data_IF_215622252839
#
_entry.id   IF_215622252839
#
_cell.length_a   1.000
_cell.length_b   1.000
_cell.length_c   1.000
_cell.angle_alpha   90.00
_cell.angle_beta   90.00
_cell.angle_gamma   90.00
#
_symmetry.space_group_name_H-M   'P 1'
#
loop_
_entity.id
_entity.type
_entity.pdbx_description
1 polymer ?
#
# COMPACT_ATOMS: atom_id res chain seq x y z
N UNK A 1 -7.13 2.46 -8.35
CA UNK A 1 -8.01 1.14 -8.58
C UNK A 1 -6.99 0.75 -10.05
N UNK A 2 -6.59 1.47 -11.21
CA UNK A 2 -5.92 0.59 -12.49
C UNK A 2 -4.56 0.12 -11.76
N UNK A 3 -4.17 0.70 -10.78
CA UNK A 3 -2.53 0.21 -10.54
C UNK A 3 -2.40 -1.25 -9.87
N UNK A 4 -4.06 -1.64 -9.15
CA UNK A 4 -4.16 -2.88 -8.92
C UNK A 4 -4.03 -3.90 -9.63
N UNK A 5 -3.82 -3.66 -11.49
CA UNK A 5 -3.62 -4.76 -12.18
C UNK A 5 -2.51 -5.07 -12.09
N UNK A 6 -1.63 -3.94 -10.96
CA UNK A 6 0.27 -4.81 -11.49
C UNK A 6 0.04 -6.42 -10.61
N UNK A 7 0.63 -7.20 -10.76
CA UNK A 7 1.00 -8.01 -9.53
C UNK A 7 1.47 -8.38 -8.13
N UNK A 8 2.03 -7.09 -7.97
CA UNK A 8 2.62 -7.02 -6.32
C UNK A 8 1.74 -6.02 -6.10
N UNK A 9 0.53 -5.69 -6.47
CA UNK A 9 -0.10 -4.63 -5.44
C UNK A 9 -1.28 -6.07 -5.11
N UNK A 10 -1.35 -7.06 -5.33
CA UNK A 10 -2.50 -8.02 -5.03
C UNK A 10 -1.89 -9.20 -4.15
N UNK A 11 -0.35 -9.87 -4.76
CA UNK A 11 0.19 -10.25 -4.57
C UNK A 11 0.07 -10.93 -3.21
N UNK A 12 0.55 -10.33 -2.44
CA UNK A 12 1.10 -10.24 -0.75
C UNK A 12 -0.17 -9.95 -0.07
N UNK A 13 -1.45 -9.64 -0.10
CA UNK A 13 -2.84 -9.27 0.65
C UNK A 13 -3.47 -10.29 1.20
N UNK A 14 -3.06 -11.30 1.45
CA UNK A 14 -3.50 -12.69 1.97
C UNK A 14 -2.39 -12.55 2.93
N UNK A 15 -1.54 -12.43 2.91
CA UNK A 15 -0.17 -12.38 4.09
C UNK A 15 -0.64 -11.58 5.34
N UNK A 16 -1.25 -10.25 4.64
CA UNK A 16 -2.14 -9.60 5.55
C UNK A 16 -2.77 -9.76 6.37
N UNK A 17 -3.23 -10.57 6.01
CA UNK A 17 -4.64 -11.05 7.00
C UNK A 17 -4.39 -12.54 7.27
N UNK A 18 -3.20 -13.09 7.37
CA UNK A 18 -2.97 -14.73 8.04
C UNK A 18 -2.28 -13.51 9.25
N UNK A 19 -1.43 -12.60 8.72
CA UNK A 19 -0.73 -12.07 9.99
C UNK A 19 -1.26 -10.73 10.98
N UNK A 20 -2.74 -11.02 10.33
CA UNK A 20 -3.67 -10.16 11.47
C UNK A 20 -3.44 -8.60 11.78
N UNK A 21 -2.61 -7.99 10.55
CA UNK A 21 -2.05 -6.86 10.52
C UNK A 21 -3.04 -5.52 10.58
N UNK A 22 -4.05 -5.30 11.94
CA UNK A 22 -4.85 -4.09 12.15
C UNK A 22 -4.18 -2.80 12.07
N UNK A 23 -2.97 -2.65 11.77
CA UNK A 23 -2.34 -1.64 11.69
C UNK A 23 -2.28 -0.95 10.36
N UNK A 24 -2.56 -1.73 9.54
CA UNK A 24 -2.55 -1.52 7.87
C UNK A 24 -3.97 -0.96 7.38
N UNK A 25 -4.13 0.03 6.66
CA UNK A 25 -5.09 0.56 5.79
C UNK A 25 -4.66 0.92 4.99
N UNK A 26 -5.32 -0.10 3.48
CA UNK A 26 -5.59 0.22 2.09
C UNK A 26 -6.41 1.32 1.64
N UNK A 27 -6.05 2.31 1.09
CA UNK A 27 -6.98 2.96 0.32
C UNK A 27 -7.09 3.27 -1.47
N UNK A 28 -7.96 2.52 -1.79
CA UNK A 28 -8.17 2.18 -2.89
C UNK A 28 -9.13 3.37 -3.80
N UNK A 29 -8.15 4.02 -3.96
CA UNK A 29 -8.69 5.30 -5.02
C UNK A 29 -9.86 4.74 -6.05
N UNK A 30 -11.09 4.13 -6.42
CA UNK A 30 -12.17 3.54 -7.12
C UNK A 30 -12.51 4.78 -8.51
N UNK A 31 -11.68 5.43 -8.82
CA UNK A 31 -12.41 6.66 -9.92
C UNK A 31 -12.81 5.73 -11.07
N UNK A 32 -12.83 4.75 -11.44
CA UNK A 32 -13.09 3.73 -12.25
C UNK A 32 -12.47 3.70 -13.79
N UNK A 33 -11.08 4.40 -13.51
CA UNK A 33 -10.30 4.71 -14.76
C UNK A 33 -9.03 4.29 -14.53
N UNK A 34 -7.91 3.82 -15.80
CA UNK A 34 -6.61 3.88 -16.09
C UNK A 34 -6.72 4.71 -17.03
N UNK A 35 -5.18 4.94 -17.64
CA UNK A 35 -4.99 6.42 -18.31
C UNK A 35 -5.63 6.37 -19.34
N UNK A 36 -5.46 4.93 -20.61
CA UNK A 36 -6.48 5.42 -21.84
C UNK A 36 -7.97 4.69 -21.45
N UNK A 37 -8.39 4.37 -20.37
CA UNK A 37 -9.60 4.53 -20.17
C UNK A 37 -10.19 3.11 -18.95
N UNK A 38 -11.61 2.71 -18.98
CA UNK A 38 -11.97 1.76 -17.63
C UNK A 38 -11.39 0.98 -17.52
N UNK A 39 -11.32 0.79 -16.28
CA UNK A 39 -10.26 -0.34 -15.39
C UNK A 39 -10.96 -1.62 -15.81
N UNK A 40 -11.77 -1.53 -15.63
CA UNK A 40 -12.71 -3.03 -15.61
C UNK A 40 -14.76 -2.62 -16.39
N UNK A 41 -14.51 -2.18 -17.60
CA UNK A 41 -15.99 -1.38 -18.37
C UNK A 41 -16.93 -1.86 -18.41
N UNK A 42 -17.01 -3.03 -18.82
CA UNK A 42 -17.93 -4.30 -18.61
C UNK A 42 -18.57 -4.85 -17.59
N UNK A 43 -17.82 -4.37 -15.99
CA UNK A 43 -18.21 -5.20 -15.18
C UNK A 43 -17.67 -4.71 -14.24
N UNK A 44 -17.55 -4.64 -12.80
CA UNK A 44 -17.52 -3.16 -11.46
C UNK A 44 -16.59 -3.75 -10.65
N UNK A 45 -15.40 -2.98 -11.20
CA UNK A 45 -13.60 -3.39 -10.83
C UNK A 45 -14.29 -3.52 -8.84
N UNK A 46 -15.52 -2.29 -7.94
CA UNK A 46 -14.98 -2.45 -6.62
C UNK A 46 -15.18 -3.48 -6.30
N UNK A 47 -16.78 -4.26 -6.96
CA UNK A 47 -16.67 -6.02 -6.69
C UNK A 47 -16.06 -6.41 -6.62
N UNK A 48 -15.02 -6.47 -7.63
CA UNK A 48 -14.06 -7.47 -7.82
C UNK A 48 -12.87 -7.69 -6.57
N UNK A 49 -12.90 -6.34 -6.33
CA UNK A 49 -11.71 -6.08 -5.55
C UNK A 49 -12.05 -6.63 -3.97
N UNK A 50 -13.82 -6.28 -3.59
CA UNK A 50 -14.37 -6.60 -2.34
C UNK A 50 -14.12 -7.99 -2.17
N UNK A 51 -14.60 -8.99 -3.10
CA UNK A 51 -14.43 -10.27 -3.43
C UNK A 51 -12.80 -10.56 -2.83
N UNK A 52 -11.63 -9.84 -3.72
CA UNK A 52 -10.05 -10.48 -3.56
C UNK A 52 -10.07 -10.19 -1.82
N UNK A 53 -10.57 -8.50 -1.41
CA UNK A 53 -9.89 -9.02 -0.08
C UNK A 53 -10.69 -9.87 1.08
N UNK A 54 -12.26 -9.41 1.02
CA UNK A 54 -12.47 -10.20 1.94
C UNK A 54 -12.08 -12.15 1.73
N UNK A 55 -11.88 -12.40 0.53
CA UNK A 55 -11.10 -14.02 0.46
C UNK A 55 -10.13 -14.06 1.19
N UNK A 56 -8.71 -12.62 1.01
CA UNK A 56 -8.00 -12.70 1.74
C UNK A 56 -7.43 -12.07 2.98
N UNK A 57 -8.85 -12.26 3.57
CA UNK A 57 -9.33 -11.73 5.21
C UNK A 57 -8.75 -10.50 5.54
N UNK A 58 -9.02 -9.31 4.94
CA UNK A 58 -9.65 -7.92 5.27
C UNK A 58 -11.05 -7.43 5.54
N UNK A 59 -10.46 -6.35 6.44
CA UNK A 59 -12.21 -5.64 6.73
C UNK A 59 -12.20 -4.75 5.33
N UNK A 60 -13.59 -4.97 4.72
CA UNK A 60 -13.62 -4.28 3.05
C UNK A 60 -14.31 -3.09 3.59
N UNK A 61 -14.05 -2.12 3.47
CA UNK A 61 -14.98 -0.54 3.63
C UNK A 61 -15.18 -0.12 2.15
N UNK A 62 -16.69 0.09 1.91
CA UNK A 62 -17.19 0.33 0.52
C UNK A 62 -17.82 2.08 0.68
N UNK A 63 -17.14 2.91 0.12
CA UNK A 63 -17.51 4.32 0.33
C UNK A 63 -18.13 4.53 -1.14
N UNK A 64 -19.00 4.47 -1.44
CA UNK A 64 -19.54 4.58 -2.86
C UNK A 64 -20.18 5.46 -3.01
N UNK A 65 -21.57 6.02 -2.65
CA UNK A 65 -22.59 7.08 -2.55
C UNK A 65 -22.19 8.20 -1.77
N UNK A 66 -22.37 9.51 -2.04
CA UNK A 66 -22.59 10.52 -1.06
C UNK A 66 -24.05 10.58 -0.31
N UNK A 67 -24.17 11.35 0.50
CA UNK A 67 -25.35 12.03 1.60
C UNK A 67 -26.10 11.93 0.99
N UNK A 68 -26.13 12.61 -0.48
CA UNK A 68 -27.29 13.07 -1.21
C UNK A 68 -28.05 12.38 -1.40
N UNK A 69 -27.55 10.71 -1.77
CA UNK A 69 -28.31 9.38 -1.80
C UNK A 69 -28.73 8.98 -0.78
N UNK A 70 -28.09 9.06 0.15
CA UNK A 70 -29.31 8.29 1.41
C UNK A 70 -30.81 8.84 1.75
N UNK A 71 -30.64 9.66 1.40
CA UNK A 71 -32.72 10.13 1.25
C UNK A 71 -33.48 9.36 0.10
N UNK A 72 -32.78 8.77 -1.15
CA UNK A 72 -33.40 8.54 -1.81
C UNK A 72 -33.19 6.84 -1.46
N UNK A 73 -32.44 6.55 -1.30
CA UNK A 73 -32.58 4.99 -0.74
C UNK A 73 -33.06 4.69 0.21
N UNK A 74 -33.41 5.75 1.28
CA UNK A 74 -34.45 5.47 2.55
C UNK A 74 -36.21 5.60 1.67
N UNK A 75 -36.02 6.33 0.83
CA UNK A 75 -37.40 6.51 0.22
C UNK A 75 -37.92 5.19 -0.72
N UNK A 76 -36.83 4.97 -1.21
CA UNK A 76 -37.41 3.84 -2.14
C UNK A 76 -37.73 2.32 -1.26
N UNK A 77 -39.16 2.14 -1.20
CA UNK A 77 -39.43 0.77 -0.71
C UNK A 77 -39.75 -0.63 -1.30
N UNK A 78 -39.06 -0.29 -3.12
CA UNK A 78 -39.05 -1.01 -3.69
C UNK A 78 -37.90 -2.34 -4.51
N UNK A 79 -36.53 -1.50 -3.16
CA UNK A 79 -35.67 -1.70 -3.65
C UNK A 79 -35.27 -2.22 -5.01
N UNK A 80 -36.14 -1.32 -6.03
CA UNK A 80 -35.38 -1.00 -7.24
C UNK A 80 -34.34 0.13 -7.61
N UNK A 81 -33.82 0.95 -6.81
CA UNK A 81 -33.02 1.68 -6.64
C UNK A 81 -31.37 0.80 -6.13
N UNK A 82 -31.39 -0.10 -5.57
CA UNK A 82 -30.57 -0.81 -5.27
C UNK A 82 -30.34 -2.09 -6.16
N UNK A 83 -31.17 -2.47 -6.80
CA UNK A 83 -31.17 -3.55 -7.89
C UNK A 83 -30.48 -2.36 -9.17
N UNK A 84 -30.87 -1.32 -9.69
CA UNK A 84 -30.11 -0.82 -10.39
C UNK A 84 -28.62 -0.26 -10.20
N UNK A 85 -28.69 -0.02 -8.97
CA UNK A 85 -27.04 0.13 -8.72
C UNK A 85 -25.88 -0.87 -9.12
N UNK A 86 -26.83 -2.18 -9.01
CA UNK A 86 -25.90 -3.58 -9.02
C UNK A 86 -26.22 -3.97 -10.33
N UNK A 87 -27.22 -3.28 -11.44
CA UNK A 87 -27.12 -4.21 -12.55
C UNK A 87 -26.02 -2.80 -13.24
N UNK A 88 -25.98 -1.48 -12.98
CA UNK A 88 -25.10 -0.74 -13.92
C UNK A 88 -23.65 -1.10 -13.63
N UNK A 89 -22.94 -1.65 -15.18
CA UNK A 89 -21.59 -1.82 -15.10
C UNK A 89 -20.96 -0.15 -14.92
N UNK A 90 -19.51 -0.14 -14.92
CA UNK A 90 -18.51 0.71 -14.83
C UNK A 90 -18.57 1.58 -16.14
N UNK A 91 -18.81 1.04 -17.12
CA UNK A 91 -18.61 1.39 -18.63
C UNK A 91 -19.97 2.56 -18.28
N UNK A 92 -21.10 1.97 -17.88
CA UNK A 92 -22.49 2.85 -17.94
C UNK A 92 -22.00 4.06 -16.83
N UNK A 93 -21.52 3.84 -15.39
CA UNK A 93 -21.43 4.75 -14.61
C UNK A 93 -20.28 5.61 -15.18
N UNK A 94 -19.42 5.61 -16.00
CA UNK A 94 -18.16 6.54 -16.57
C UNK A 94 -19.25 7.09 -17.63
N UNK A 95 -20.60 7.21 -18.63
CA UNK A 95 -21.18 7.53 -19.18
C UNK A 95 -21.64 8.38 -19.17
N UNK A 96 -22.31 8.02 -17.46
CA UNK A 96 -23.17 8.78 -17.02
C UNK A 96 -22.71 10.06 -16.25
N UNK A 97 -21.27 10.17 -16.10
CA UNK A 97 -20.46 11.16 -15.44
C UNK A 97 -19.98 12.46 -16.41
N UNK A 98 -20.46 11.47 -17.84
CA UNK A 98 -19.70 12.58 -18.79
C UNK A 98 -20.53 13.21 -19.66
N UNK A 99 -21.83 13.24 -18.70
CA UNK A 99 -23.23 13.55 -19.64
C UNK A 99 -23.88 14.40 -18.95
N UNK A 100 -25.12 14.79 -18.65
CA UNK A 100 -25.80 15.84 -17.60
C UNK A 100 -27.00 14.91 -16.46
N UNK A 101 -27.37 16.17 -15.94
CA UNK A 101 -28.61 15.79 -15.30
C UNK A 101 -29.67 15.26 -15.88
N UNK A 102 -30.05 15.71 -16.66
CA UNK A 102 -31.42 14.54 -17.55
C UNK A 102 -30.75 13.59 -18.24
N UNK A 103 -29.71 13.03 -19.05
CA UNK A 103 -29.44 12.00 -19.49
C UNK A 103 -29.39 10.95 -17.99
N UNK A 104 -29.03 11.42 -16.63
CA UNK A 104 -28.94 10.55 -15.57
C UNK A 104 -30.16 9.99 -15.10
N UNK A 105 -31.03 11.18 -15.45
CA UNK A 105 -33.02 10.84 -15.07
C UNK A 105 -33.14 9.78 -16.14
N UNK A 106 -32.67 9.74 -17.64
CA UNK A 106 -33.72 9.25 -18.40
C UNK A 106 -32.53 7.67 -18.28
N UNK A 107 -31.23 7.72 -18.78
CA UNK A 107 -30.32 6.37 -18.67
C UNK A 107 -30.48 5.78 -17.45
N UNK A 108 -30.55 6.22 -15.96
CA UNK A 108 -30.03 5.59 -15.23
C UNK A 108 -31.67 4.92 -14.65
N UNK A 109 -32.00 6.46 -13.97
CA UNK A 109 -33.88 6.04 -13.07
C UNK A 109 -34.45 5.97 -14.25
N UNK A 110 -34.88 6.32 -15.80
CA UNK A 110 -35.12 5.80 -16.56
C UNK A 110 -35.92 4.34 -17.17
N UNK A 111 -34.90 3.43 -16.10
CA UNK A 111 -34.30 2.18 -16.30
C UNK A 111 -35.95 1.30 -15.50
N UNK A 112 -36.56 1.78 -14.48
CA UNK A 112 -37.64 1.39 -14.18
C UNK A 112 -38.67 2.69 -13.75
N UNK A 113 -39.81 2.49 -14.20
CA UNK A 113 -40.88 3.44 -13.83
C UNK A 113 -40.87 3.92 -12.86
N UNK A 114 -40.54 3.21 -11.66
CA UNK A 114 -41.16 3.39 -10.24
C UNK A 114 -39.73 4.37 -9.62
N UNK A 115 -38.68 4.42 -10.20
CA UNK A 115 -37.47 5.10 -10.40
C UNK A 115 -37.53 6.37 -10.62
N UNK A 116 -38.23 6.40 -12.17
CA UNK A 116 -38.34 7.61 -12.18
C UNK A 116 -39.28 8.69 -11.07
N UNK A 117 -40.19 7.68 -11.00
CA UNK A 117 -40.89 8.54 -9.30
C UNK A 117 -40.79 8.81 -8.41
N UNK A 118 -39.55 8.05 -7.88
CA UNK A 118 -38.28 8.57 -7.14
C UNK A 118 -37.85 9.49 -7.00
N UNK A 119 -37.67 9.77 -8.29
CA UNK A 119 -36.71 11.55 -8.54
C UNK A 119 -37.75 12.41 -9.15
N UNK A 120 -39.06 12.24 -9.05
CA UNK A 120 -39.90 13.41 -9.74
C UNK A 120 -40.20 14.31 -9.17
N UNK A 121 -39.86 14.75 -8.15
CA UNK A 121 -39.71 15.95 -7.31
C UNK A 121 -38.11 16.80 -7.69
N UNK A 122 -37.43 15.96 -8.11
CA UNK A 122 -35.52 15.97 -8.82
C UNK A 122 -35.86 16.98 -9.54
N UNK A 123 -35.10 18.08 -9.76
CA UNK A 123 -34.48 19.06 -10.95
C UNK A 123 -33.28 17.94 -11.69
N UNK A 124 -33.29 18.17 -13.11
CA UNK A 124 -32.43 17.78 -13.11
C UNK A 124 -30.40 18.24 -12.83
N UNK A 125 -30.63 19.02 -12.38
CA UNK A 125 -29.35 19.78 -11.73
C UNK A 125 -29.64 19.12 -10.28
N UNK A 126 -30.19 18.60 -8.99
CA UNK A 126 -30.14 18.18 -7.92
C UNK A 126 -29.84 16.72 -8.34
N UNK A 127 -30.30 16.18 -9.48
CA UNK A 127 -29.68 14.27 -10.18
C UNK A 127 -28.51 15.30 -10.20
N UNK A 128 -28.01 15.73 -11.01
CA UNK A 128 -26.56 15.83 -11.22
C UNK A 128 -25.85 16.36 -9.82
N UNK A 129 -26.17 16.61 -8.94
CA UNK A 129 -25.52 16.79 -7.99
C UNK A 129 -24.97 15.49 -7.27
N UNK A 130 -25.70 14.76 -7.13
CA UNK A 130 -26.12 13.49 -6.42
C UNK A 130 -24.38 12.88 -6.56
N UNK A 131 -23.12 12.73 -5.69
CA UNK A 131 -22.01 12.44 -5.35
C UNK A 131 -21.96 11.43 -5.36
N UNK A 132 -20.67 11.21 -5.73
CA UNK A 132 -19.63 9.82 -5.10
C UNK A 132 -19.41 9.87 -4.22
N UNK A 133 -19.19 8.46 -3.10
CA UNK A 133 -19.13 9.38 -1.88
C UNK A 133 -17.60 9.09 -1.63
N UNK A 134 -16.61 9.14 -2.36
CA UNK A 134 -15.38 9.41 -2.37
C UNK A 134 -15.23 11.26 -2.44
N UNK A 135 -16.53 11.58 -2.66
CA UNK A 135 -16.21 12.93 -2.51
C UNK A 135 -17.11 13.73 -1.14
N UNK A 136 -17.42 12.62 -0.64
CA UNK A 136 -18.61 13.08 0.86
C UNK A 136 -17.09 13.17 1.71
N UNK A 137 -16.84 13.98 2.55
CA UNK A 137 -16.33 14.17 3.96
C UNK A 137 -16.72 13.52 4.79
N UNK A 138 -17.69 13.41 5.17
CA UNK A 138 -18.74 12.59 6.37
C UNK A 138 -18.63 11.10 6.01
N UNK A 139 -18.62 10.65 4.55
CA UNK A 139 -18.61 9.06 4.03
C UNK A 139 -17.29 8.90 4.64
N UNK A 140 -16.07 10.12 3.58
CA UNK A 140 -14.84 9.50 4.12
C UNK A 140 -14.04 8.98 5.33
N UNK A 141 -14.98 10.58 6.19
CA UNK A 141 -14.20 10.37 7.76
C UNK A 141 -14.59 9.02 8.44
N UNK A 142 -16.25 9.08 8.32
CA UNK A 142 -17.09 7.44 8.87
C UNK A 142 -16.13 6.18 8.24
N UNK A 143 -15.23 6.23 7.20
CA UNK A 143 -14.75 4.72 6.52
C UNK A 143 -13.22 4.83 7.21
N UNK A 144 -12.32 5.90 7.49
CA UNK A 144 -11.29 5.96 8.39
C UNK A 144 -11.49 5.49 9.29
N UNK A 145 -12.15 6.21 10.26
CA UNK A 145 -12.56 5.82 11.70
C UNK A 145 -13.20 4.54 11.61
N UNK A 146 -14.05 3.86 11.45
CA UNK A 146 -14.11 2.47 11.15
C UNK A 146 -13.03 1.11 10.72
N UNK A 147 -12.45 1.96 9.78
CA UNK A 147 -10.86 1.44 9.69
C UNK A 147 -10.22 1.26 10.96
N UNK A 148 -9.59 2.85 11.40
CA UNK A 148 -8.78 2.78 12.85
C UNK A 148 -8.97 2.38 14.15
N UNK A 149 -10.72 2.05 13.93
CA UNK A 149 -11.51 1.06 14.98
C UNK A 149 -11.25 -0.61 14.97
N UNK A 150 -10.81 -1.02 13.64
CA UNK A 150 -10.88 -2.62 13.29
C UNK A 150 -9.78 -2.86 14.02
N UNK A 151 -9.78 -4.32 14.68
CA UNK A 151 -9.40 -5.63 15.21
C UNK A 151 -9.06 -6.45 14.88
N UNK A 152 -7.42 -6.76 14.52
CA UNK A 152 -7.63 -8.76 14.42
C UNK A 152 -7.38 -8.70 12.68
N UNK A 153 -7.30 -7.66 11.94
CA UNK A 153 -7.16 -7.83 10.96
C UNK A 153 -6.72 -6.68 9.70
N UNK A 154 -6.23 -6.31 8.74
CA UNK A 154 -6.38 -5.06 7.85
C UNK A 154 -7.48 -4.56 7.00
N UNK A 155 -7.40 -3.31 7.11
CA UNK A 155 -8.62 -2.84 6.62
C UNK A 155 -8.43 -2.37 4.89
N UNK A 156 -9.21 -2.43 3.97
CA UNK A 156 -9.18 -1.61 2.49
C UNK A 156 -10.40 -0.99 2.63
N UNK A 157 -10.16 0.24 2.05
CA UNK A 157 -11.15 1.42 1.88
C UNK A 157 -11.10 1.86 0.75
N UNK A 158 -12.15 1.36 -0.30
CA UNK A 158 -13.13 1.60 -1.95
C UNK A 158 -13.56 2.53 -2.13
N UNK A 159 -12.68 3.60 -2.66
CA UNK A 159 -13.17 5.23 -2.16
C UNK A 159 -13.97 5.41 -3.75
N UNK A 160 -15.05 4.86 -3.65
CA UNK A 160 -15.73 5.40 -5.46
C UNK A 160 -15.53 6.93 -5.54
N UNK A 161 -14.68 7.86 -6.59
CA UNK A 161 -14.33 9.38 -7.09
C UNK A 161 -14.86 9.27 -8.22
N UNK A 162 -14.16 10.73 -8.87
CA UNK A 162 -14.47 10.94 -10.32
C UNK A 162 -13.06 11.69 -10.59
N UNK A 163 -12.55 10.36 -11.61
CA UNK A 163 -11.19 11.23 -12.11
C UNK A 163 -11.63 12.65 -12.74
N UNK A 164 -10.66 13.39 -12.59
CA UNK A 164 -10.70 15.10 -12.68
C UNK A 164 -11.98 16.08 -11.90
N UNK A 165 -12.26 15.46 -11.14
CA UNK A 165 -13.25 16.27 -10.13
C UNK A 165 -13.10 17.33 -10.26
N UNK A 166 -14.21 18.34 -10.64
CA UNK A 166 -14.00 19.76 -10.61
C UNK A 166 -13.70 20.28 -11.90
N UNK A 167 -12.89 19.68 -12.82
CA UNK A 167 -12.71 20.23 -14.22
C UNK A 167 -13.65 20.51 -14.86
N UNK A 168 -14.40 20.09 -14.89
CA UNK A 168 -15.68 20.13 -15.79
C UNK A 168 -15.66 19.67 -17.27
N UNK A 169 -15.82 20.20 -18.55
CA UNK A 169 -15.16 19.87 -19.65
C UNK A 169 -14.00 19.22 -19.88
N UNK A 170 -12.93 20.29 -19.23
CA UNK A 170 -11.18 19.86 -19.58
C UNK A 170 -11.02 18.67 -18.89
N UNK A 171 -12.07 17.62 -18.33
CA UNK A 171 -11.49 16.17 -18.25
C UNK A 171 -12.41 15.96 -17.26
N UNK A 172 -13.29 16.28 -16.43
CA UNK A 172 -14.33 15.16 -15.28
C UNK A 172 -14.79 14.34 -15.55
N UNK A 173 -14.35 13.07 -15.83
CA UNK A 173 -15.28 12.29 -16.09
C UNK A 173 -14.73 11.37 -17.46
N UNK A 174 -13.82 12.34 -17.84
CA UNK A 174 -13.45 12.14 -19.14
C UNK A 174 -12.12 11.59 -19.85
N UNK A 175 -11.39 10.99 -20.79
CA UNK A 175 -10.60 10.15 -21.22
C UNK A 175 -9.67 10.74 -22.11
N UNK A 176 -9.21 12.03 -21.50
CA UNK A 176 -8.61 13.18 -22.02
C UNK A 176 -7.17 12.75 -21.97
N UNK A 177 -6.23 12.83 -23.55
CA UNK A 177 -4.90 12.73 -23.20
C UNK A 177 -3.99 12.75 -21.74
N UNK A 178 -3.09 12.06 -21.39
CA UNK A 178 -2.48 12.21 -20.21
C UNK A 178 -1.36 13.16 -20.22
N UNK A 179 -1.18 13.78 -21.12
CA UNK A 179 0.04 14.91 -21.90
C UNK A 179 -0.38 15.73 -22.34
N UNK A 180 -1.50 16.29 -21.66
CA UNK A 180 -2.15 17.69 -22.14
C UNK A 180 -1.37 18.67 -21.32
N UNK A 181 -0.96 19.81 -21.36
CA UNK A 181 0.44 20.32 -20.82
C UNK A 181 -0.49 21.56 -19.78
N UNK A 182 -1.52 21.96 -20.59
CA UNK A 182 -1.89 23.49 -19.96
C UNK A 182 -3.63 23.69 -20.02
N UNK A 183 -4.59 23.69 -19.11
CA UNK A 183 -5.92 24.28 -19.15
C UNK A 183 -5.74 25.28 -19.96
N UNK A 184 -6.86 25.46 -20.59
CA UNK A 184 -7.20 26.85 -21.51
C UNK A 184 -7.64 27.51 -20.34
N UNK A 185 -7.62 28.98 -20.55
CA UNK A 185 -8.30 30.05 -20.16
C UNK A 185 -9.90 29.85 -19.47
N UNK A 186 -11.03 29.21 -20.21
CA UNK A 186 -11.77 29.15 -19.94
C UNK A 186 -12.17 28.46 -18.52
N UNK A 187 -11.36 26.91 -18.84
CA UNK A 187 -10.97 25.95 -17.94
C UNK A 187 -10.61 26.38 -16.76
N UNK A 188 -10.01 27.00 -16.64
CA UNK A 188 -9.19 27.63 -15.23
C UNK A 188 -10.24 28.25 -14.83
N UNK A 189 -10.94 29.58 -15.42
CA UNK A 189 -11.97 29.94 -15.14
C UNK A 189 -13.13 29.63 -14.04
N UNK A 190 -13.93 28.05 -15.15
CA UNK A 190 -14.46 27.33 -14.43
C UNK A 190 -14.21 26.73 -13.47
N UNK A 191 -12.98 26.26 -12.95
CA UNK A 191 -12.50 25.88 -11.98
C UNK A 191 -12.31 26.56 -10.58
N UNK A 192 -11.78 27.61 -10.81
CA UNK A 192 -11.94 28.85 -9.64
C UNK A 192 -13.57 29.54 -9.13
N UNK A 193 -14.43 29.67 -10.14
CA UNK A 193 -15.67 29.42 -9.41
C UNK A 193 -16.60 28.29 -8.97
N UNK A 194 -16.38 27.11 -9.87
CA UNK A 194 -16.34 25.92 -9.28
C UNK A 194 -16.00 25.28 -7.70
N UNK A 195 -14.37 25.94 -7.34
CA UNK A 195 -14.20 25.79 -6.11
C UNK A 195 -14.56 27.27 -4.92
N UNK A 196 -15.06 28.26 -5.47
CA UNK A 196 -15.11 29.38 -4.88
C UNK A 196 -13.91 30.45 -4.67
N UNK A 197 -12.62 30.09 -5.37
CA UNK A 197 -11.63 30.52 -4.99
C UNK A 197 -11.21 32.05 -5.03
N UNK A 198 -11.07 32.61 -4.07
CA UNK A 198 -10.31 34.50 -4.37
C UNK A 198 -9.58 34.88 -5.15
N UNK A 199 -10.08 34.65 -6.37
CA UNK A 199 -9.09 34.90 -7.01
C UNK A 199 -9.96 35.83 -8.27
N UNK A 200 -9.39 37.33 -8.92
CA UNK A 200 -10.40 37.59 -9.64
C UNK A 200 -9.88 37.25 -10.91
N UNK A 201 -10.67 37.92 -12.28
CA UNK A 201 -10.54 37.43 -13.72
C UNK A 201 -9.30 38.15 -13.95
N UNK A 202 -8.78 39.05 -13.57
CA UNK A 202 -7.68 39.67 -14.20
C UNK A 202 -6.08 39.05 -13.58
N UNK A 203 -6.55 38.40 -12.66
CA UNK A 203 -5.35 37.57 -11.84
C UNK A 203 -5.24 35.88 -12.47
N UNK A 204 -6.10 35.77 -13.34
CA UNK A 204 -6.41 34.08 -13.52
C UNK A 204 -4.86 33.85 -14.77
N UNK A 205 -4.26 34.68 -15.08
CA UNK A 205 -3.48 34.79 -16.38
C UNK A 205 -2.11 34.44 -15.59
N UNK A 206 -2.10 34.82 -14.54
CA UNK A 206 -0.42 34.94 -13.26
C UNK A 206 -0.43 33.50 -12.76
N UNK A 207 -1.89 32.79 -12.32
CA UNK A 207 -1.53 31.82 -12.07
C UNK A 207 -0.95 31.05 -10.43
N UNK A 208 -1.69 32.31 -9.58
CA UNK A 208 -1.27 32.70 -8.49
C UNK A 208 -1.35 31.36 -7.37
N UNK A 209 -0.51 30.94 -6.70
CA UNK A 209 -0.43 30.49 -5.50
C UNK A 209 -1.34 30.95 -4.70
N UNK A 210 -2.27 30.81 -4.32
CA UNK A 210 -2.84 30.51 -2.82
C UNK A 210 -2.08 29.98 -1.27
N UNK A 211 -2.40 30.89 -0.43
CA UNK A 211 -2.43 30.68 0.89
C UNK A 211 -3.63 31.49 1.51
N UNK A 212 -3.67 30.73 2.87
CA UNK A 212 -4.30 31.21 3.77
C UNK A 212 -3.77 32.45 4.37
N UNK A 213 -4.41 33.25 4.37
CA UNK A 213 -3.84 34.89 5.12
C UNK A 213 -3.41 34.81 6.59
N UNK A 214 -2.42 35.32 7.20
CA UNK A 214 -1.97 35.10 8.98
C UNK A 214 -2.87 35.62 9.53
N UNK A 215 -3.34 34.61 10.80
CA UNK A 215 -4.33 34.96 11.77
C UNK A 215 -6.36 34.63 10.72
N UNK A 216 -6.25 34.18 9.85
CA UNK A 216 -7.72 34.04 9.31
C UNK A 216 -8.21 32.07 9.79
N UNK A 217 -9.29 32.49 9.97
CA UNK A 217 -9.89 31.17 10.54
C UNK A 217 -9.09 29.79 9.88
N UNK A 218 -9.14 29.53 8.51
CA UNK A 218 -8.72 28.85 7.93
C UNK A 218 -6.96 28.52 8.11
N UNK A 219 -6.47 29.47 8.43
CA UNK A 219 -4.80 29.09 8.52
C UNK A 219 -4.51 28.71 10.35
N UNK A 220 -5.70 29.60 11.07
CA UNK A 220 -5.40 28.88 12.59
C UNK A 220 -6.21 27.37 12.49
N UNK A 221 -7.06 26.92 11.73
CA UNK A 221 -7.49 25.81 11.76
C UNK A 221 -6.72 24.67 11.18
N UNK A 222 -6.02 24.78 10.30
CA UNK A 222 -5.02 24.15 9.55
C UNK A 222 -3.56 23.79 10.65
N UNK A 223 -3.23 24.91 11.02
CA UNK A 223 -2.53 24.83 11.92
C UNK A 223 -2.62 24.35 13.71
N UNK A 224 -3.80 24.65 13.82
CA UNK A 224 -4.18 23.08 14.73
C UNK A 224 -4.83 22.05 15.10
N UNK A 225 -5.21 21.61 13.61
CA UNK A 225 -5.12 20.44 13.48
C UNK A 225 -4.12 19.49 13.37
N UNK A 226 -2.70 20.52 12.21
CA UNK A 226 -1.78 19.48 12.13
C UNK A 226 -0.53 19.40 13.38
N UNK A 227 -1.24 20.47 14.42
CA UNK A 227 -0.50 20.60 15.87
C UNK A 227 -1.38 19.16 16.92
N UNK A 228 -2.15 19.27 16.73
CA UNK A 228 -3.33 17.78 17.23
C UNK A 228 -2.77 16.80 16.90
N UNK A 229 -1.97 16.61 15.75
CA UNK A 229 -1.59 15.21 14.88
C UNK A 229 -0.39 15.46 14.69
N UNK A 230 0.20 15.90 15.88
CA UNK A 230 1.71 15.66 16.09
C UNK A 230 3.25 16.51 14.74
N UNK A 231 2.14 17.35 13.76
CA UNK A 231 2.68 18.35 12.97
C UNK A 231 2.29 17.73 11.74
N UNK A 232 3.39 18.18 10.46
CA UNK A 232 3.22 18.08 9.40
C UNK A 232 3.80 16.77 8.61
N UNK A 233 3.20 16.69 7.81
CA UNK A 233 3.60 14.97 6.89
C UNK A 233 3.47 15.45 5.55
N UNK A 234 3.84 14.52 4.54
CA UNK A 234 5.22 13.75 5.10
C UNK A 234 6.47 14.96 5.35
N UNK A 235 7.11 14.20 6.11
CA UNK A 235 8.59 14.47 7.06
C UNK A 235 9.47 13.50 6.71
N UNK A 236 10.62 13.78 7.02
CA UNK A 236 11.88 12.44 6.74
C UNK A 236 13.05 12.84 7.86
N UNK A 237 13.10 12.10 9.05
CA UNK A 237 14.36 12.20 10.13
C UNK A 237 15.07 11.40 9.90
N UNK A 238 16.45 11.50 10.27
CA UNK A 238 17.82 10.64 9.82
C UNK A 238 18.46 11.06 11.07
N UNK A 239 17.58 11.11 12.08
CA UNK A 239 18.47 11.41 14.05
C UNK A 239 18.22 9.95 14.26
N UNK A 240 19.42 9.02 14.49
CA UNK A 240 18.96 7.82 15.16
C UNK A 240 20.08 7.77 15.67
N UNK A 241 20.11 6.50 17.30
CA UNK A 241 21.31 6.72 17.95
C UNK A 241 22.15 5.62 17.02
N UNK A 242 23.51 6.27 17.24
CA UNK A 242 24.46 5.81 16.25
C UNK A 242 24.99 4.39 16.83
N UNK A 243 24.99 3.14 16.13
CA UNK A 243 25.34 1.62 16.31
C UNK A 243 26.64 1.65 17.05
N UNK A 244 26.68 0.88 18.22
CA UNK A 244 27.82 0.58 19.00
C UNK A 244 28.76 -0.68 18.19
N UNK A 245 29.11 -0.22 16.79
CA UNK A 245 30.28 -1.46 16.06
C UNK A 245 31.10 -1.84 16.84
N UNK A 246 31.05 -3.61 17.44
CA UNK A 246 32.34 -4.43 17.61
C UNK A 246 33.28 -3.96 17.02
N UNK A 247 34.61 -4.07 17.45
CA UNK A 247 35.35 -4.12 17.45
C UNK A 247 36.05 -5.47 16.21
N UNK A 248 37.07 -5.29 15.33
CA UNK A 248 37.23 -6.27 14.52
C UNK A 248 37.47 -7.46 14.89
N UNK A 249 38.34 -7.27 16.63
CA UNK A 249 39.08 -8.31 17.13
C UNK A 249 37.64 -9.46 17.86
N UNK A 250 36.59 -8.99 17.60
CA UNK A 250 35.25 -10.22 18.03
C UNK A 250 35.47 -11.36 17.08
N UNK A 251 35.78 -11.13 15.45
CA UNK A 251 36.31 -11.52 14.40
C UNK A 251 37.34 -12.74 14.43
N UNK A 252 38.59 -12.77 15.56
CA UNK A 252 39.46 -13.09 15.03
C UNK A 252 39.85 -14.79 14.65
N UNK A 253 37.99 -15.60 15.65
CA UNK A 253 38.45 -16.51 15.24
C UNK A 253 38.07 -16.91 13.23
N UNK A 254 37.66 -16.04 12.72
CA UNK A 254 37.09 -15.95 11.31
C UNK A 254 38.36 -15.31 10.79
N UNK A 255 39.10 -14.58 11.06
CA UNK A 255 40.56 -14.08 10.87
C UNK A 255 41.58 -14.87 10.47
N UNK A 256 41.36 -16.01 11.19
CA UNK A 256 42.41 -16.53 11.16
C UNK A 256 42.33 -17.94 9.65
N UNK A 257 43.40 -18.65 9.37
CA UNK A 257 43.33 -19.35 8.53
C UNK A 257 42.48 -20.77 9.03
N UNK A 258 41.86 -21.14 8.27
CA UNK A 258 41.15 -22.55 8.53
C UNK A 258 41.96 -23.74 7.62
N UNK A 259 42.62 -23.87 8.08
CA UNK A 259 44.16 -24.50 7.46
C UNK A 259 43.66 -25.78 6.72
N UNK A 260 43.93 -27.05 6.66
CA UNK A 260 43.39 -28.01 5.54
C UNK A 260 41.82 -27.90 5.79
N UNK A 261 41.00 -27.68 6.46
CA UNK A 261 39.83 -27.33 5.94
C UNK A 261 38.97 -26.74 5.20
N UNK A 262 38.55 -26.96 3.64
CA UNK A 262 37.67 -26.18 3.23
C UNK A 262 36.46 -25.36 3.23
N UNK A 263 36.49 -24.14 3.45
CA UNK A 263 34.71 -24.03 3.88
C UNK A 263 34.72 -23.13 2.55
N UNK A 264 33.00 -22.43 2.30
CA UNK A 264 32.34 -21.62 1.21
C UNK A 264 32.52 -20.32 2.00
N UNK A 265 32.59 -19.31 1.55
CA UNK A 265 32.46 -17.83 1.65
C UNK A 265 30.72 -17.53 2.49
N UNK A 266 29.31 -18.72 2.15
CA UNK A 266 28.62 -18.65 2.95
C UNK A 266 28.57 -19.14 4.05
N UNK A 267 29.63 -20.03 4.46
CA UNK A 267 29.69 -20.53 5.74
C UNK A 267 30.20 -19.82 6.70
N UNK A 268 31.57 -18.65 5.83
CA UNK A 268 32.32 -17.70 6.36
C UNK A 268 31.50 -16.83 6.88
N UNK A 269 30.27 -16.33 6.43
CA UNK A 269 29.04 -15.23 6.14
C UNK A 269 28.43 -15.67 7.40
N UNK A 270 28.10 -17.09 7.48
CA UNK A 270 27.00 -17.57 8.70
C UNK A 270 27.72 -17.75 10.28
N UNK A 271 29.25 -17.77 10.09
CA UNK A 271 29.92 -17.72 11.10
C UNK A 271 30.09 -16.60 11.87
N UNK A 272 29.81 -15.31 10.74
CA UNK A 272 30.44 -14.41 11.06
C UNK A 272 28.85 -13.33 11.74
N UNK A 273 27.99 -13.69 11.04
CA UNK A 273 26.88 -13.28 11.63
C UNK A 273 25.89 -14.07 12.81
N UNK A 274 26.61 -15.30 13.41
CA UNK A 274 26.84 -15.95 14.56
C UNK A 274 27.10 -15.32 15.73
N UNK A 275 28.60 -14.70 15.58
CA UNK A 275 28.82 -13.77 16.18
C UNK A 275 28.60 -12.34 16.93
N UNK A 276 28.36 -12.04 15.32
CA UNK A 276 27.32 -10.50 15.79
C UNK A 276 25.88 -10.84 16.71
N UNK A 277 25.10 -11.88 15.86
CA UNK A 277 24.40 -11.84 16.80
C UNK A 277 24.23 -12.02 18.21
N UNK A 278 25.38 -12.41 18.81
CA UNK A 278 25.68 -12.90 19.92
C UNK A 278 26.39 -11.59 20.94
N UNK A 279 26.41 -10.47 20.49
CA UNK A 279 27.30 -9.29 20.36
C UNK A 279 25.91 -8.34 21.54
N UNK A 280 26.07 -8.26 22.55
CA UNK A 280 24.91 -7.38 23.37
C UNK A 280 24.01 -6.05 22.90
N UNK A 281 25.25 -5.49 22.21
CA UNK A 281 24.96 -3.99 21.86
C UNK A 281 23.83 -4.08 20.52
N UNK A 282 24.43 -5.02 19.67
CA UNK A 282 23.97 -4.95 18.59
C UNK A 282 23.09 -6.04 17.79
N UNK A 283 23.38 -7.09 18.64
CA UNK A 283 22.76 -8.64 18.67
C UNK A 283 20.98 -8.66 18.12
N UNK A 284 20.36 -7.98 18.92
CA UNK A 284 19.04 -7.62 19.14
C UNK A 284 18.24 -6.27 17.57
N UNK A 285 19.23 -6.09 16.79
CA UNK A 285 18.67 -4.78 16.08
C UNK A 285 19.15 -5.25 14.63
N UNK A 286 20.00 -6.88 14.79
CA UNK A 286 20.11 -7.41 13.75
C UNK A 286 19.03 -8.23 12.88
N UNK A 287 18.29 -8.21 11.71
CA UNK A 287 17.54 -9.05 11.16
C UNK A 287 17.49 -9.62 10.09
N UNK A 288 18.03 -11.19 10.28
CA UNK A 288 18.56 -12.13 9.26
C UNK A 288 16.99 -12.43 8.38
N UNK A 289 17.27 -12.60 7.23
CA UNK A 289 15.37 -12.50 6.25
C UNK A 289 16.54 -13.21 5.34
N UNK A 290 15.62 -14.46 5.09
CA UNK A 290 15.55 -15.46 4.17
C UNK A 290 14.07 -15.74 3.27
N UNK A 291 14.10 -16.00 2.14
CA UNK A 291 13.21 -16.56 1.40
C UNK A 291 12.98 -18.24 1.07
N UNK A 292 12.79 -18.85 2.00
CA UNK A 292 12.63 -20.35 2.03
C UNK A 292 14.04 -21.03 2.57
N UNK A 293 14.66 -20.79 2.05
CA UNK A 293 15.72 -21.93 1.54
C UNK A 293 16.93 -21.80 2.27
N UNK A 294 16.88 -21.36 3.89
CA UNK A 294 17.63 -21.15 5.10
C UNK A 294 18.95 -22.19 5.11
N UNK A 295 18.34 -23.86 5.19
CA UNK A 295 19.41 -24.86 5.15
C UNK A 295 20.13 -24.97 4.24
N UNK A 296 20.02 -24.37 3.11
CA UNK A 296 20.89 -24.45 1.43
C UNK A 296 21.91 -23.59 1.80
N UNK A 297 21.54 -22.21 2.74
CA UNK A 297 22.63 -21.27 3.47
C UNK A 297 23.57 -21.60 4.72
N UNK A 298 22.89 -22.87 5.11
CA UNK A 298 23.81 -23.50 6.80
C UNK A 298 22.85 -22.55 7.77
N UNK A 299 21.77 -21.77 7.53
CA UNK A 299 21.53 -21.47 8.85
C UNK A 299 20.65 -21.81 9.76
N UNK A 300 20.55 -23.31 9.63
CA UNK A 300 19.63 -23.80 10.25
C UNK A 300 19.50 -23.73 11.92
N UNK A 301 21.29 -23.79 12.02
CA UNK A 301 21.56 -23.47 13.71
C UNK A 301 21.11 -22.70 14.05
N UNK A 302 20.86 -21.63 13.25
CA UNK A 302 20.22 -20.36 14.09
C UNK A 302 19.47 -20.66 14.40
N UNK A 303 18.06 -21.05 13.78
CA UNK A 303 16.75 -21.41 14.67
C UNK A 303 16.56 -21.91 16.14
N UNK A 304 17.21 -22.46 16.40
CA UNK A 304 17.54 -22.59 17.67
C UNK A 304 18.13 -21.76 18.82
N UNK A 305 18.82 -20.97 17.90
CA UNK A 305 19.41 -20.15 19.12
C UNK A 305 18.41 -18.65 18.99
N UNK A 306 17.89 -18.63 17.90
CA UNK A 306 17.41 -16.50 17.91
C UNK A 306 15.84 -17.03 17.14
N UNK A 307 15.48 -18.00 17.13
CA UNK A 307 13.90 -18.56 16.66
C UNK A 307 13.71 -17.70 14.89
N UNK A 308 12.32 -18.12 14.60
CA UNK A 308 11.81 -17.72 13.14
C UNK A 308 10.89 -16.71 13.50
N UNK A 309 10.42 -15.62 13.26
CA UNK A 309 9.97 -14.93 13.69
C UNK A 309 8.05 -15.57 13.29
N UNK A 310 7.41 -15.36 14.12
CA UNK A 310 5.96 -16.06 13.68
C UNK A 310 5.19 -15.37 14.45
N UNK A 311 3.78 -14.16 14.05
CA UNK A 311 3.09 -13.75 15.04
C UNK A 311 2.03 -14.80 15.57
N UNK A 312 1.80 -16.13 15.20
CA UNK A 312 1.24 -16.75 16.38
C UNK A 312 2.02 -17.92 17.56
N UNK A 313 3.55 -17.71 17.14
CA UNK A 313 3.92 -18.50 17.55
C UNK A 313 4.18 -20.33 17.08
N UNK A 314 4.70 -21.82 17.36
CA UNK A 314 4.65 -22.50 17.19
C UNK A 314 3.60 -23.55 17.30
N UNK A 315 2.49 -23.50 16.50
CA UNK A 315 1.31 -24.19 17.22
C UNK A 315 1.36 -26.02 16.90
N UNK A 316 2.51 -26.82 16.60
CA UNK A 316 2.29 -28.13 16.25
C UNK A 316 3.79 -28.52 16.70
N UNK A 317 4.45 -29.77 16.98
CA UNK A 317 5.37 -30.29 16.77
C UNK A 317 6.09 -30.49 15.54
N UNK A 318 7.23 -30.01 15.16
CA UNK A 318 7.86 -29.70 13.81
C UNK A 318 8.45 -31.31 13.73
N UNK A 319 8.53 -31.97 12.74
CA UNK A 319 9.06 -32.90 12.05
C UNK A 319 10.30 -33.14 12.64
N UNK A 320 11.12 -32.38 12.43
CA UNK A 320 12.77 -32.75 13.03
C UNK A 320 12.96 -31.98 14.52
N UNK A 321 11.66 -32.16 15.30
CA UNK A 321 11.82 -31.83 17.08
C UNK A 321 13.17 -32.52 17.39
N UNK A 322 13.45 -33.72 17.22
CA UNK A 322 14.75 -34.25 17.57
C UNK A 322 15.82 -34.11 17.36
N UNK A 323 16.07 -33.93 16.08
CA UNK A 323 17.17 -32.88 16.38
C UNK A 323 17.62 -31.78 16.65
N UNK A 324 19.46 -31.35 16.29
CA UNK A 324 19.90 -30.83 17.30
C UNK A 324 19.72 -28.96 16.99
N UNK A 325 19.15 -28.95 15.55
CA UNK A 325 18.98 -27.76 14.28
C UNK A 325 17.23 -27.74 14.24
N UNK A 326 16.48 -27.92 14.81
CA UNK A 326 15.17 -28.27 14.74
C UNK A 326 14.68 -27.10 14.20
N UNK A 327 13.42 -26.83 13.16
CA UNK A 327 12.80 -26.08 13.17
C UNK A 327 11.98 -25.29 14.69
N UNK A 328 12.18 -23.87 14.39
CA UNK A 328 11.73 -23.39 15.70
C UNK A 328 11.26 -22.12 15.73
N UNK A 329 9.47 -21.83 15.54
CA UNK A 329 8.84 -20.79 15.50
C UNK A 329 8.70 -20.19 17.04
N UNK A 330 8.59 -18.60 17.08
CA UNK A 330 8.31 -17.89 18.26
C UNK A 330 7.88 -16.47 18.30
N UNK A 331 6.77 -15.92 18.77
CA UNK A 331 6.77 -14.69 18.40
C UNK A 331 7.67 -13.86 18.62
N UNK A 332 8.82 -14.12 19.59
CA UNK A 332 9.86 -13.34 19.51
C UNK A 332 10.99 -13.85 19.02
N UNK A 333 10.61 -14.67 17.80
CA UNK A 333 11.94 -14.79 16.84
C UNK A 333 12.55 -13.79 16.28
N UNK A 334 13.71 -14.20 15.84
CA UNK A 334 14.55 -12.82 14.37
C UNK A 334 14.42 -13.35 13.88
N UNK A 335 14.80 -14.64 12.99
CA UNK A 335 14.75 -14.69 11.47
C UNK A 335 13.50 -14.28 11.10
N UNK A 336 13.15 -13.38 9.90
CA UNK A 336 12.68 -13.62 9.12
C UNK A 336 12.36 -14.12 7.67
N UNK A 337 11.34 -15.44 8.31
CA UNK A 337 11.28 -16.30 7.06
C UNK A 337 10.14 -16.21 5.70
N UNK A 338 10.47 -15.43 5.02
CA UNK A 338 9.53 -14.90 3.77
C UNK A 338 8.86 -15.68 2.57
N UNK A 339 9.20 -17.29 3.00
CA UNK A 339 8.99 -18.13 2.10
C UNK A 339 9.34 -18.01 0.73
N UNK A 340 8.85 -18.63 -0.31
CA UNK A 340 8.84 -18.32 -1.86
C UNK A 340 8.48 -17.41 -2.19
N UNK A 341 9.27 -16.26 -1.76
CA UNK A 341 8.66 -14.53 -2.07
C UNK A 341 10.17 -13.84 -1.99
N UNK A 342 10.95 -13.74 -3.06
CA UNK A 342 11.82 -12.15 -3.08
C UNK A 342 11.27 -11.37 -2.68
N UNK A 343 10.39 -10.49 -3.48
CA UNK A 343 9.07 -9.61 -3.21
C UNK A 343 8.98 -9.08 -2.29
N UNK A 344 8.79 -9.82 -1.21
CA UNK A 344 8.23 -9.69 0.15
C UNK A 344 9.48 -9.66 0.46
N UNK A 345 10.85 -10.75 0.75
CA UNK A 345 12.10 -10.53 1.30
C UNK A 345 12.64 -9.17 1.27
N UNK A 346 12.61 -9.11 0.30
CA UNK A 346 13.10 -7.73 -0.62
C UNK A 346 12.42 -6.41 0.03
N UNK A 347 11.28 -6.45 0.50
CA UNK A 347 10.23 -5.40 1.05
C UNK A 347 10.64 -5.24 2.59
N UNK A 348 10.60 -6.66 3.03
CA UNK A 348 11.14 -6.28 4.76
C UNK A 348 11.95 -6.39 4.77
N UNK A 349 13.05 -6.54 4.20
CA UNK A 349 14.81 -5.93 4.02
C UNK A 349 14.65 -4.21 3.89
N UNK A 350 14.02 -3.91 2.99
CA UNK A 350 14.01 -1.92 2.78
C UNK A 350 13.41 -1.55 4.57
N UNK A 351 12.02 -2.53 4.53
CA UNK A 351 11.49 -2.11 5.46
C UNK A 351 12.42 -1.67 7.04
N UNK A 352 13.59 -2.63 7.41
CA UNK A 352 14.24 -2.87 8.32
C UNK A 352 15.60 -2.01 7.97
N UNK A 353 16.14 -2.03 6.40
CA UNK A 353 16.78 -1.31 5.94
C UNK A 353 16.66 0.65 6.50
N UNK A 354 15.55 1.18 6.45
CA UNK A 354 15.10 2.15 6.74
C UNK A 354 14.41 2.70 7.53
N UNK A 355 14.38 1.96 8.95
CA UNK A 355 13.79 1.85 9.81
C UNK A 355 14.31 2.99 10.95
N UNK A 356 16.26 3.43 10.55
CA UNK A 356 16.41 4.55 11.02
C UNK A 356 16.11 5.82 11.49
N UNK A 357 15.24 5.83 9.42
CA UNK A 357 14.72 7.36 9.17
C UNK A 357 13.41 7.20 9.75
N UNK A 358 12.58 6.02 9.53
CA UNK A 358 10.82 5.55 10.13
C UNK A 358 10.83 5.80 11.30
N UNK A 359 11.78 5.04 12.30
CA UNK A 359 11.44 4.68 13.81
C UNK A 359 12.20 5.27 14.82
N UNK A 360 13.25 6.19 14.07
CA UNK A 360 14.75 6.08 14.76
C UNK A 360 15.50 4.92 15.22
N UNK A 361 15.10 3.94 14.76
CA UNK A 361 15.90 2.69 15.45
C UNK A 361 16.65 2.25 14.49
N UNK A 362 18.12 2.17 14.31
CA UNK A 362 18.47 1.65 13.11
C UNK A 362 18.93 0.12 13.48
N UNK A 363 18.34 -0.65 12.42
CA UNK A 363 18.59 -1.95 12.74
C UNK A 363 19.78 -2.37 11.11
N UNK A 364 20.03 -4.14 11.47
CA UNK A 364 21.48 -4.49 10.66
C UNK A 364 20.95 -5.72 10.16
N UNK A 365 20.32 -5.11 8.93
CA UNK A 365 19.54 -6.44 8.11
C UNK A 365 20.50 -7.09 7.25
N UNK A 366 20.18 -8.30 6.98
CA UNK A 366 21.49 -9.47 6.60
C UNK A 366 20.13 -10.09 6.12
N UNK A 367 19.74 -9.84 4.21
CA UNK A 367 18.78 -10.69 3.61
C UNK A 367 19.76 -11.71 2.52
N UNK A 368 19.75 -12.93 2.70
CA UNK A 368 20.44 -14.00 1.93
C UNK A 368 19.17 -14.73 1.45
N UNK A 369 20.14 -14.91 -0.25
CA UNK A 369 18.80 -15.62 -1.50
C UNK A 369 20.18 -16.49 -2.43
N UNK A 370 19.11 -16.66 -3.15
CA UNK A 370 20.27 -16.90 -4.72
C UNK A 370 19.89 -16.24 -5.47
N UNK A 371 21.83 -15.67 -5.42
CA UNK A 371 22.13 -14.70 -6.51
C UNK A 371 21.00 -14.25 -7.55
N UNK A 372 20.59 -15.23 -8.33
CA UNK A 372 20.23 -15.18 -9.52
C UNK A 372 18.63 -13.99 -9.24
N UNK A 373 18.28 -14.75 -7.80
CA UNK A 373 16.38 -14.11 -7.88
C UNK A 373 17.24 -12.75 -7.15
N UNK A 374 18.08 -12.02 -7.16
CA UNK A 374 18.19 -10.68 -6.48
C UNK A 374 17.89 -9.86 -7.39
N UNK A 375 18.53 -8.83 -7.83
CA UNK A 375 18.36 -7.38 -8.71
C UNK A 375 18.06 -8.22 -10.35
N UNK A 376 18.11 -9.47 -10.94
CA UNK A 376 17.66 -9.67 -12.00
C UNK A 376 15.35 -9.99 -11.41
N UNK A 377 15.21 -10.60 -10.36
CA UNK A 377 14.15 -10.80 -10.27
C UNK A 377 12.98 -9.16 -9.21
N UNK A 378 13.60 -8.72 -8.66
CA UNK A 378 13.15 -7.66 -7.89
C UNK A 378 14.26 -6.39 -8.08
N UNK A 379 14.71 -6.55 -9.15
CA UNK A 379 15.75 -4.84 -9.92
C UNK A 379 14.70 -3.96 -9.02
N UNK A 380 13.49 -3.39 -9.85
CA UNK A 380 13.19 -2.25 -9.69
C UNK A 380 12.89 -2.01 -7.66
N UNK A 381 12.43 -2.93 -6.89
CA UNK A 381 12.33 -2.81 -5.34
C UNK A 381 13.53 -2.54 -5.15
N UNK A 382 14.99 -3.19 -5.46
CA UNK A 382 16.25 -2.39 -5.27
C UNK A 382 16.67 -1.47 -5.86
N UNK A 383 16.14 -0.92 -7.01
CA UNK A 383 16.29 0.85 -7.54
C UNK A 383 15.59 1.55 -6.07
N UNK A 384 13.96 1.33 -5.80
CA UNK A 384 13.27 1.70 -5.11
C UNK A 384 14.45 1.63 -3.37
N UNK A 385 14.49 0.60 -3.38
CA UNK A 385 15.73 0.98 -1.87
C UNK A 385 16.46 2.26 -1.93
N UNK A 386 17.53 2.39 -3.46
CA UNK A 386 18.46 3.10 -3.26
C UNK A 386 17.66 4.69 -2.84
N UNK A 387 16.59 5.06 -3.49
CA UNK A 387 15.83 6.19 -3.55
C UNK A 387 15.36 6.36 -2.12
N UNK A 388 14.89 5.26 -1.18
CA UNK A 388 14.85 5.17 0.35
C UNK A 388 15.64 5.21 0.91
N UNK A 389 16.93 5.42 0.80
CA UNK A 389 18.36 5.63 1.00
C UNK A 389 18.47 4.43 2.29
N UNK A 390 18.37 2.76 1.59
CA UNK A 390 18.16 1.67 2.68
C UNK A 390 19.94 1.85 3.29
N UNK A 391 20.02 1.65 4.18
CA UNK A 391 21.69 0.66 4.92
C UNK A 391 21.34 -0.93 5.26
N UNK A 392 21.78 -1.34 4.62
CA UNK A 392 21.70 -2.93 5.01
C UNK A 392 22.17 -3.64 4.24
N UNK A 393 22.59 -5.37 3.97
CA UNK A 393 23.24 -5.97 3.49
C UNK A 393 22.43 -7.39 2.27
N UNK A 394 22.55 -7.12 1.38
CA UNK A 394 22.16 -8.05 0.34
C UNK A 394 23.07 -8.91 0.12
N UNK A 395 22.99 -10.61 0.32
CA UNK A 395 24.07 -11.76 0.46
C UNK A 395 23.38 -12.57 -1.16
N UNK A 396 23.76 -12.21 -1.92
CA UNK A 396 23.86 -13.35 -3.48
C UNK A 396 24.10 -14.49 -3.34
N UNK A 397 23.83 -15.34 -2.53
CA UNK A 397 24.55 -16.68 -1.95
C UNK A 397 24.63 -17.55 -3.10
N UNK A 398 25.20 -19.01 -3.55
CA UNK A 398 24.87 -19.83 -4.41
C UNK A 398 25.45 -19.02 -5.79
N UNK A 399 26.03 -17.77 -6.06
CA UNK A 399 27.05 -17.45 -6.79
C UNK A 399 27.60 -17.58 -7.52
N UNK A 400 28.07 -17.70 -8.93
CA UNK A 400 29.13 -18.03 -10.21
C UNK A 400 28.23 -18.77 -11.21
N UNK A 401 28.51 -18.62 -11.91
CA UNK A 401 28.11 -19.50 -13.02
C UNK A 401 28.19 -20.90 -13.49
N UNK A 402 29.83 -21.12 -12.46
CA UNK A 402 30.37 -22.84 -12.81
C UNK A 402 30.19 -23.36 -11.45
N UNK A 403 30.04 -22.16 -10.58
CA UNK A 403 29.72 -22.86 -8.90
C UNK A 403 28.69 -24.12 -8.57
N UNK A 404 27.35 -23.47 -9.20
CA UNK A 404 26.07 -23.99 -8.70
C UNK A 404 26.20 -25.19 -10.16
N UNK A 405 26.69 -25.75 -10.23
CA UNK A 405 26.76 -26.84 -11.97
C UNK A 405 25.28 -27.51 -12.02
N UNK A 406 24.57 -27.70 -10.85
CA UNK A 406 23.31 -28.70 -11.15
C UNK A 406 22.58 -28.27 -11.48
N UNK A 407 22.38 -26.54 -10.72
CA UNK A 407 20.47 -25.74 -11.35
C UNK A 407 20.29 -25.75 -12.91
N UNK A 408 21.63 -25.48 -13.57
CA UNK A 408 21.07 -25.21 -15.01
C UNK A 408 20.93 -23.35 -15.10
N UNK A 409 20.64 -23.84 -16.61
CA UNK A 409 19.24 -22.27 -17.03
C UNK A 409 18.08 -22.47 -15.97
#
# INVERSE_FOLDING_TARGET
DGEMDQPESQAAIALAGREKLDNIIFVVNCNLQRLDGPVRGNSKVIQEFESLYRAAGWNVIKVIWGSGWDALLEKDKSGLLRQRMMECVDGEYQNYKSQNGAYVREHFFGKYPELLELVSDMSDDHIWKLSRGGHDPEKVYNAYAAAMRHKGGPTVILAKTVKGFGMGEAGEGQNINHQLKKLGAEAIKAFRDRFSLDITDDQLGDMPYLKPAEGSTEALYLKARRAQLGGYIPARFSDAATLQVPPLSVLDTQLKSTGDRGISTTMAFVRILSTLLKDPNIGKLIVPIVPDESRTFGMENLFRQIGIHSHVGQLYTPQDAGQLSYYKESTDGQIMQEGLNESGAISSWIAASTSYANHGVMTVPFYIFYSMFGFQRVGDLAWAAGDARARGFLLGATSGRTTLMGEGL
#
